data_IF_867162218812
#
_entry.id   IF_867162218812
#
_cell.length_a   1.000
_cell.length_b   1.000
_cell.length_c   1.000
_cell.angle_alpha   90.00
_cell.angle_beta   90.00
_cell.angle_gamma   90.00
#
_symmetry.space_group_name_H-M   'P 1'
#
loop_
_entity.id
_entity.type
_entity.pdbx_description
1 polymer ?
#
# COMPACT_ATOMS: atom_id res chain seq x y z
N UNK A 1 0.47 -10.84 16.73
CA UNK A 1 1.67 -10.22 16.85
C UNK A 1 0.77 -8.73 16.89
N UNK A 2 1.18 -7.85 18.67
CA UNK A 2 0.43 -7.07 19.19
C UNK A 2 0.47 -6.48 18.59
N UNK A 3 -0.40 -5.31 17.44
CA UNK A 3 -0.28 -4.22 16.71
C UNK A 3 0.55 -2.84 17.83
N UNK A 4 0.10 -2.96 18.91
CA UNK A 4 1.24 -1.84 19.92
C UNK A 4 2.82 -1.91 20.22
N UNK A 5 3.04 -3.14 19.63
CA UNK A 5 4.79 -3.30 19.40
C UNK A 5 4.67 -2.73 18.06
N UNK A 6 4.48 -2.86 17.17
CA UNK A 6 4.70 -2.41 16.17
C UNK A 6 4.59 -0.98 15.84
N UNK A 7 3.60 -0.32 16.35
CA UNK A 7 3.45 1.02 16.37
C UNK A 7 4.43 2.13 17.17
N UNK A 8 5.42 1.17 18.20
CA UNK A 8 6.37 1.72 19.53
C UNK A 8 7.56 1.90 18.36
N UNK A 9 7.54 0.70 17.75
CA UNK A 9 8.62 0.70 16.78
C UNK A 9 8.59 1.48 16.06
N UNK A 10 7.55 2.03 15.33
CA UNK A 10 7.53 2.89 14.06
C UNK A 10 7.53 4.23 14.57
N UNK A 11 7.34 4.40 15.46
CA UNK A 11 7.75 5.52 16.32
C UNK A 11 9.05 5.86 16.84
N UNK A 12 9.62 5.17 16.96
CA UNK A 12 11.14 5.05 17.29
C UNK A 12 12.08 5.16 16.47
N UNK A 13 11.73 4.98 15.48
CA UNK A 13 11.72 4.57 13.91
C UNK A 13 11.78 5.93 12.73
N UNK A 14 11.25 7.01 13.15
CA UNK A 14 10.81 8.21 12.39
C UNK A 14 10.63 9.81 13.31
N UNK A 15 10.37 9.11 14.81
CA UNK A 15 10.29 9.92 15.87
C UNK A 15 12.08 10.93 15.55
N UNK A 16 11.86 12.50 15.62
CA UNK A 16 12.99 13.26 16.03
C UNK A 16 13.05 13.99 17.24
N UNK A 17 14.08 13.67 17.95
CA UNK A 17 13.56 14.64 19.35
C UNK A 17 12.28 14.20 20.09
N UNK A 18 12.18 13.24 19.76
CA UNK A 18 10.39 12.55 20.94
C UNK A 18 9.35 13.29 20.26
N UNK A 19 9.38 14.05 19.02
CA UNK A 19 8.22 14.07 18.44
C UNK A 19 8.65 13.74 16.76
N UNK A 20 7.14 13.62 15.81
CA UNK A 20 7.17 13.01 14.84
C UNK A 20 6.28 13.74 13.74
N UNK A 21 7.05 14.51 13.09
CA UNK A 21 6.49 15.06 12.22
C UNK A 21 5.59 14.64 11.30
N UNK A 22 4.94 15.21 10.15
CA UNK A 22 3.89 15.14 9.12
C UNK A 22 5.00 14.22 8.21
N UNK A 23 5.56 14.54 7.95
CA UNK A 23 6.55 13.48 6.81
C UNK A 23 7.02 12.26 7.63
N UNK A 24 7.13 11.99 8.31
CA UNK A 24 7.55 11.12 9.68
C UNK A 24 6.61 10.09 10.02
N UNK A 25 4.81 10.88 10.03
CA UNK A 25 3.85 10.24 10.12
C UNK A 25 3.31 9.34 8.73
N UNK A 26 3.26 10.66 7.90
CA UNK A 26 3.07 9.66 6.42
C UNK A 26 3.85 8.36 6.11
N UNK A 27 4.99 8.48 6.59
CA UNK A 27 6.27 7.40 6.14
C UNK A 27 5.65 6.17 7.32
N UNK A 28 5.44 6.27 8.51
CA UNK A 28 5.27 5.55 9.78
C UNK A 28 3.79 4.73 9.14
N UNK A 29 3.01 5.51 8.40
CA UNK A 29 1.75 5.24 8.06
C UNK A 29 1.84 4.07 7.07
N UNK A 30 2.06 4.97 6.05
CA UNK A 30 2.72 3.97 4.77
C UNK A 30 3.58 2.32 4.85
N UNK A 31 4.39 2.29 5.96
CA UNK A 31 5.08 1.43 6.53
C UNK A 31 4.21 0.47 7.06
N UNK A 32 3.11 1.13 7.74
CA UNK A 32 2.04 -0.30 8.63
C UNK A 32 0.87 -0.54 7.77
N UNK A 33 -0.11 0.55 6.50
CA UNK A 33 -0.89 0.29 5.79
C UNK A 33 -0.81 -0.08 4.91
N UNK A 34 0.68 0.62 4.06
CA UNK A 34 1.21 0.21 2.53
C UNK A 34 0.46 1.15 1.43
N UNK A 35 0.07 2.25 2.56
CA UNK A 35 -0.38 3.60 1.63
C UNK A 35 -0.99 5.12 2.32
N UNK A 36 -0.06 5.96 1.54
CA UNK A 36 -0.62 7.53 2.76
C UNK A 36 -1.61 7.63 3.32
N UNK A 37 -1.83 8.19 4.40
CA UNK A 37 -3.29 9.03 5.49
C UNK A 37 -3.71 9.80 4.27
N UNK A 38 -5.28 9.75 4.33
CA UNK A 38 -6.32 11.36 3.74
C UNK A 38 -5.71 12.33 3.89
N UNK A 39 -5.62 13.22 3.09
CA UNK A 39 -5.14 14.27 3.64
C UNK A 39 -6.20 15.12 4.35
N UNK A 40 -7.74 15.05 4.81
CA UNK A 40 -8.05 15.43 5.63
C UNK A 40 -7.82 14.97 7.44
N UNK A 41 -7.56 13.61 7.42
CA UNK A 41 -6.90 12.83 8.35
C UNK A 41 -5.65 13.50 8.68
N UNK A 42 -4.40 13.85 7.84
CA UNK A 42 -3.46 14.73 8.18
C UNK A 42 -3.93 16.07 9.03
N UNK A 43 -4.69 16.93 8.02
CA UNK A 43 -5.31 18.44 8.69
C UNK A 43 -6.46 18.04 10.12
N UNK A 44 -6.85 17.02 10.71
CA UNK A 44 -7.15 16.68 11.64
C UNK A 44 -5.97 16.83 12.93
N UNK A 45 -5.12 15.85 12.47
CA UNK A 45 -3.76 15.94 13.37
C UNK A 45 -3.55 16.90 13.72
N UNK A 46 -3.38 18.37 12.80
CA UNK A 46 -2.78 19.21 13.09
C UNK A 46 -1.71 19.99 13.03
N UNK A 47 -1.29 19.11 12.12
CA UNK A 47 0.48 19.50 12.07
C UNK A 47 0.81 20.89 11.72
N UNK A 48 -0.10 21.54 10.70
CA UNK A 48 0.56 23.25 10.92
C UNK A 48 0.18 24.05 12.33
N UNK A 49 -0.32 23.64 13.09
CA UNK A 49 -0.06 24.35 14.40
C UNK A 49 0.88 23.78 15.48
N UNK A 50 1.22 23.04 15.48
CA UNK A 50 2.08 22.21 16.23
C UNK A 50 3.58 21.45 15.53
N UNK A 51 4.72 21.23 16.03
CA UNK A 51 6.20 21.01 15.70
C UNK A 51 6.21 19.66 14.94
N UNK A 52 4.97 18.50 15.78
CA UNK A 52 5.11 17.41 15.64
C UNK A 52 4.03 16.80 16.67
N UNK A 53 3.87 15.47 16.48
CA UNK A 53 3.15 14.35 17.32
C UNK A 53 3.89 13.75 18.53
N UNK A 54 3.54 13.77 19.88
CA UNK A 54 3.70 13.45 20.59
C UNK A 54 4.08 11.67 20.48
N UNK A 55 4.36 10.93 21.19
CA UNK A 55 4.10 9.75 21.16
C UNK A 55 2.63 8.97 21.40
N UNK A 56 2.17 9.24 22.09
CA UNK A 56 0.82 9.36 22.62
C UNK A 56 -0.21 9.96 22.00
N UNK A 57 -0.07 11.15 21.08
CA UNK A 57 -1.22 11.69 19.76
C UNK A 57 -0.45 10.55 18.57
N UNK A 58 0.89 10.41 18.21
CA UNK A 58 0.61 9.37 17.21
C UNK A 58 0.08 7.44 17.35
N UNK A 59 0.21 7.21 18.67
CA UNK A 59 -0.46 6.01 19.18
C UNK A 59 -1.81 6.02 19.00
N UNK A 60 -2.48 6.85 19.19
CA UNK A 60 -4.01 7.53 19.02
C UNK A 60 -4.33 7.41 17.70
N UNK A 61 -3.46 8.23 16.85
CA UNK A 61 -4.14 8.29 15.50
C UNK A 61 -3.82 7.23 14.80
N UNK A 62 -2.32 6.56 15.10
CA UNK A 62 -2.42 4.97 14.15
C UNK A 62 -3.44 3.92 14.70
N UNK A 63 -4.23 4.24 15.58
CA UNK A 63 -5.28 3.04 16.52
C UNK A 63 -6.32 3.32 15.67
N UNK A 64 -6.66 4.84 15.53
CA UNK A 64 -7.87 5.44 14.59
C UNK A 64 -7.58 4.86 13.05
N UNK A 65 -6.46 4.75 12.49
CA UNK A 65 -6.20 4.66 10.84
C UNK A 65 -6.26 3.13 11.32
N UNK A 66 -6.12 2.25 12.29
CA UNK A 66 -6.35 0.90 11.50
C UNK A 66 -7.74 0.41 11.92
N UNK A 67 -8.62 1.82 13.13
CA UNK A 67 -9.88 1.52 13.24
C UNK A 67 -10.82 1.74 11.74
N UNK A 68 -10.29 2.71 11.06
CA UNK A 68 -11.05 2.93 9.97
C UNK A 68 -10.50 2.34 8.51
N UNK A 69 -9.50 1.69 8.23
CA UNK A 69 -9.30 0.80 7.34
C UNK A 69 -9.88 -0.08 7.62
N UNK A 70 -10.80 -0.28 7.15
CA UNK A 70 -11.90 -1.52 6.71
C UNK A 70 -11.27 -2.07 5.81
N UNK A 71 -10.83 -3.53 6.49
CA UNK A 71 -9.80 -4.56 6.38
C UNK A 71 -11.22 -5.59 5.38
N UNK A 72 -11.92 -4.75 4.79
CA UNK A 72 -12.31 -5.61 3.52
C UNK A 72 -11.48 -5.22 2.36
N UNK A 73 -10.56 -6.33 1.93
CA UNK A 73 -10.04 -6.34 0.94
C UNK A 73 -11.13 -6.23 -0.36
N UNK A 74 -10.39 -5.45 -1.58
CA UNK A 74 -11.19 -4.78 -2.68
C UNK A 74 -12.01 -6.33 -3.11
N UNK A 75 -13.37 -6.08 -2.88
CA UNK A 75 -14.28 -6.90 -3.86
C UNK A 75 -13.39 -7.59 -5.06
N UNK A 76 -13.48 -9.51 -5.23
CA UNK A 76 -12.74 -9.73 -6.57
C UNK A 76 -13.48 -8.88 -7.97
N UNK A 77 -14.52 -8.48 -7.41
CA UNK A 77 -15.18 -7.51 -8.57
C UNK A 77 -14.74 -5.79 -8.93
N UNK A 78 -14.17 -5.68 -8.10
CA UNK A 78 -13.49 -3.90 -8.07
C UNK A 78 -12.31 -4.59 -8.72
N UNK A 79 -11.58 -5.49 -8.05
CA UNK A 79 -10.19 -5.64 -8.22
C UNK A 79 -10.11 -6.03 -9.95
N UNK A 80 -11.12 -7.06 -10.59
CA UNK A 80 -11.05 -7.57 -12.22
C UNK A 80 -11.47 -6.16 -12.43
N UNK A 81 -12.45 -4.87 -12.51
CA UNK A 81 -12.62 -4.08 -12.91
C UNK A 81 -11.56 -2.69 -13.03
N UNK A 82 -10.54 -2.93 -11.76
CA UNK A 82 -9.24 -2.03 -11.93
C UNK A 82 -8.29 -2.75 -13.00
N UNK A 83 -8.31 -4.11 -12.66
CA UNK A 83 -7.21 -5.12 -13.24
C UNK A 83 -7.38 -5.08 -14.68
N UNK A 84 -8.65 -4.71 -15.48
CA UNK A 84 -9.26 -4.80 -16.64
C UNK A 84 -8.35 -3.82 -17.44
N UNK A 85 -8.00 -3.11 -16.89
CA UNK A 85 -7.28 -1.28 -17.19
C UNK A 85 -5.99 -1.98 -18.16
N UNK A 86 -5.25 -2.44 -17.12
CA UNK A 86 -4.06 -3.38 -16.86
C UNK A 86 -3.66 -4.32 -18.18
N UNK A 87 -5.22 -5.65 -18.11
CA UNK A 87 -4.95 -6.67 -19.14
C UNK A 87 -5.32 -6.38 -20.08
N UNK A 88 -4.57 -5.72 -21.42
CA UNK A 88 -5.49 -6.02 -22.44
C UNK A 88 -6.01 -7.62 -23.35
N UNK A 89 -5.74 -8.14 -22.71
CA UNK A 89 -6.38 -9.64 -22.75
C UNK A 89 -6.11 -10.51 -21.88
N UNK A 90 -7.02 -11.70 -22.08
CA UNK A 90 -7.71 -12.54 -21.01
C UNK A 90 -6.62 -13.02 -20.13
N UNK A 91 -5.24 -13.44 -21.02
CA UNK A 91 -3.82 -13.69 -20.21
C UNK A 91 -2.91 -12.90 -20.66
N UNK A 92 -1.49 -12.85 -20.31
CA UNK A 92 -0.69 -12.27 -20.24
C UNK A 92 0.91 -12.70 -20.06
N UNK A 93 1.81 -13.22 -21.86
CA UNK A 93 3.24 -13.37 -20.95
C UNK A 93 3.78 -12.89 -19.87
N UNK A 94 5.03 -12.93 -19.35
CA UNK A 94 5.59 -11.83 -18.82
C UNK A 94 5.91 -10.79 -19.12
N UNK A 95 6.28 -11.16 -20.46
CA UNK A 95 6.73 -9.75 -21.10
C UNK A 95 5.93 -8.20 -21.40
N UNK A 96 4.68 -8.87 -21.37
CA UNK A 96 3.41 -8.28 -21.66
C UNK A 96 3.17 -7.73 -20.03
N UNK A 97 3.14 -8.48 -19.49
CA UNK A 97 2.76 -8.36 -17.87
C UNK A 97 3.59 -7.19 -17.24
N UNK A 98 4.97 -7.32 -17.77
CA UNK A 98 5.89 -6.43 -16.84
C UNK A 98 5.42 -4.90 -18.15
N UNK A 99 5.44 -5.13 -19.21
CA UNK A 99 5.04 -3.85 -20.06
C UNK A 99 4.04 -3.14 -19.70
N UNK A 100 2.93 -4.52 -19.52
CA UNK A 100 1.36 -3.30 -19.42
C UNK A 100 1.38 -2.50 -17.71
N UNK A 101 1.91 -3.57 -16.68
CA UNK A 101 2.40 -2.21 -15.20
C UNK A 101 3.04 -1.59 -15.31
N UNK A 102 4.52 -1.42 -15.99
CA UNK A 102 5.20 -0.20 -16.36
C UNK A 102 4.44 1.05 -17.07
N UNK A 103 4.14 0.57 -18.13
CA UNK A 103 2.92 1.68 -18.52
C UNK A 103 1.63 2.26 -18.00
N UNK A 104 0.99 1.50 -17.22
CA UNK A 104 0.03 1.91 -16.45
C UNK A 104 1.17 2.66 -15.03
N UNK A 105 1.82 2.66 -14.39
CA UNK A 105 2.82 3.26 -13.33
C UNK A 105 2.84 4.64 -14.00
N UNK A 106 3.66 4.65 -15.06
CA UNK A 106 4.56 6.05 -16.38
C UNK A 106 3.07 6.55 -15.97
N UNK A 107 1.87 6.18 -16.50
CA UNK A 107 0.58 6.93 -17.09
C UNK A 107 -0.25 7.54 -15.97
N UNK A 108 0.23 7.10 -14.64
CA UNK A 108 -0.17 7.02 -13.22
C UNK A 108 0.50 8.02 -12.12
N UNK A 109 1.54 8.40 -13.23
CA UNK A 109 2.96 9.26 -12.28
C UNK A 109 3.32 8.41 -10.94
N UNK A 110 2.84 6.87 -10.56
CA UNK A 110 3.60 6.19 -9.68
C UNK A 110 4.65 5.85 -9.95
N UNK A 111 5.86 6.08 -8.91
CA UNK A 111 7.12 6.12 -9.11
C UNK A 111 7.52 5.01 -10.11
N UNK A 112 9.01 5.03 -10.10
CA UNK A 112 9.74 3.53 -10.85
C UNK A 112 9.35 2.45 -10.35
N UNK A 113 8.83 1.74 -11.18
CA UNK A 113 8.06 0.42 -11.21
C UNK A 113 9.37 -0.57 -11.46
N UNK A 114 10.01 -1.38 -10.84
CA UNK A 114 11.55 -1.82 -11.37
C UNK A 114 10.58 -3.07 -11.77
N UNK A 115 11.46 -3.68 -13.02
CA UNK A 115 11.23 -4.71 -13.97
C UNK A 115 11.59 -6.46 -13.08
N UNK A 116 12.77 -6.07 -12.41
CA UNK A 116 12.74 -7.19 -11.33
C UNK A 116 11.54 -7.68 -10.01
N UNK A 117 11.02 -6.56 -9.71
CA UNK A 117 9.94 -6.50 -8.87
C UNK A 117 8.38 -7.29 -9.83
N UNK A 118 8.47 -7.05 -10.86
CA UNK A 118 7.33 -7.21 -11.49
C UNK A 118 7.92 -8.63 -11.88
N UNK A 119 8.71 -8.98 -12.30
CA UNK A 119 9.40 -10.47 -13.01
C UNK A 119 8.93 -11.08 -11.73
N UNK A 120 9.35 -10.93 -10.30
CA UNK A 120 8.87 -11.72 -8.65
C UNK A 120 7.39 -11.58 -8.98
N UNK A 121 6.89 -10.67 -8.75
CA UNK A 121 5.56 -10.48 -8.84
C UNK A 121 4.94 -11.62 -9.63
N UNK A 122 4.95 -11.52 -10.78
CA UNK A 122 4.24 -12.29 -12.21
C UNK A 122 4.79 -13.60 -11.62
N UNK A 123 6.05 -14.01 -11.12
CA UNK A 123 6.43 -15.57 -10.66
C UNK A 123 5.68 -16.15 -9.46
N UNK A 124 5.84 -15.47 -8.68
CA UNK A 124 4.88 -15.21 -6.93
C UNK A 124 3.21 -15.38 -7.10
N UNK A 125 2.74 -14.92 -8.28
CA UNK A 125 1.04 -14.88 -8.73
C UNK A 125 1.06 -16.24 -9.67
N UNK A 126 2.14 -17.17 -10.09
CA UNK A 126 2.73 -18.29 -10.43
C UNK A 126 2.22 -18.32 -11.72
N UNK A 127 2.63 -17.14 -12.76
CA UNK A 127 3.15 -16.81 -14.17
C UNK A 127 4.34 -17.89 -14.27
N UNK A 128 3.57 -19.01 -15.09
CA UNK A 128 4.63 -19.76 -15.85
C UNK A 128 5.14 -19.47 -16.69
N UNK A 129 4.26 -19.44 -17.67
CA UNK A 129 4.19 -19.21 -19.35
C UNK A 129 3.35 -18.14 -19.85
N UNK A 130 2.14 -18.15 -18.88
CA UNK A 130 0.86 -17.10 -19.03
C UNK A 130 0.53 -17.11 -17.68
N UNK A 131 0.23 -15.68 -17.46
CA UNK A 131 -0.73 -15.61 -16.19
C UNK A 131 -2.32 -14.73 -16.86
N UNK A 132 -3.58 -15.37 -16.18
CA UNK A 132 -4.64 -14.80 -16.23
C UNK A 132 -5.13 -13.76 -15.43
N UNK A 133 -5.94 -13.17 -15.84
CA UNK A 133 -6.56 -12.21 -14.67
C UNK A 133 -6.79 -12.32 -13.65
N UNK A 134 -8.14 -13.53 -14.07
CA UNK A 134 -8.57 -14.10 -12.75
C UNK A 134 -7.77 -14.93 -11.80
N UNK A 135 -6.82 -15.58 -12.35
CA UNK A 135 -5.36 -15.97 -11.31
C UNK A 135 -4.52 -14.33 -10.19
N UNK A 136 -4.65 -13.05 -11.47
CA UNK A 136 -4.16 -12.42 -10.65
C UNK A 136 -4.54 -11.88 -9.70
N UNK A 137 -6.31 -11.22 -10.21
CA UNK A 137 -7.09 -11.53 -9.34
C UNK A 137 -7.14 -11.93 -7.88
N UNK A 138 -6.92 -13.17 -8.67
CA UNK A 138 -7.29 -14.32 -6.71
C UNK A 138 -6.00 -13.91 -5.62
N UNK A 139 -4.43 -13.67 -6.50
CA UNK A 139 -3.84 -13.81 -5.87
C UNK A 139 -3.40 -12.34 -5.67
N UNK A 140 -3.96 -11.33 -5.86
CA UNK A 140 -4.46 -10.17 -5.14
C UNK A 140 -4.85 -10.15 -3.79
N UNK A 141 -6.38 -10.79 -3.93
CA UNK A 141 -7.18 -10.90 -3.31
C UNK A 141 -6.57 -11.68 -2.03
N UNK A 142 -6.10 -12.86 -2.04
CA UNK A 142 -5.57 -13.73 -0.65
C UNK A 142 -4.57 -12.97 0.29
N UNK A 143 -3.73 -12.16 -0.93
CA UNK A 143 -2.49 -11.27 -0.35
C UNK A 143 -3.03 -10.18 0.06
N UNK A 144 -3.73 -9.78 -0.07
CA UNK A 144 -4.48 -8.09 0.43
C UNK A 144 -4.97 -8.34 1.35
N UNK A 145 -6.04 -9.21 1.87
CA UNK A 145 -6.49 -9.38 3.24
C UNK A 145 -5.49 -10.04 4.57
N UNK A 146 -4.31 -9.91 4.08
CA UNK A 146 -3.31 -10.47 5.30
C UNK A 146 -2.31 -9.99 6.23
N UNK A 147 -2.43 -8.52 5.88
CA UNK A 147 -1.42 -7.21 6.75
C UNK A 147 -2.51 -5.78 6.79
#
# INVERSE_FOLDING_TARGET
>A
MSSTSQIGELFGKYAKSGYISEDGFILAVISLIGHPPMQDFLLQLGFQDKEGLTYREFSDAMKELLHTVTNEPPSPEDLVSVLQTVFSKDTLTLSEFVSAFQHNATVLSLGDVSEELLVGLYQYAGGLDKISLAQFTDFIHLHAGRY
#
